data_IF_933243179939
#
_entry.id   IF_933243179939
#
_cell.length_a   1.000
_cell.length_b   1.000
_cell.length_c   1.000
_cell.angle_alpha   90.00
_cell.angle_beta   90.00
_cell.angle_gamma   90.00
#
_symmetry.space_group_name_H-M   'P 1'
#
loop_
_entity.id
_entity.type
_entity.pdbx_description
1 polymer ?
#
# COMPACT_ATOMS: atom_id res chain seq x y z
N UNK A 1 -15.19 19.40 -2.28
CA UNK A 1 -14.55 18.84 -1.84
C UNK A 1 -12.47 19.19 -1.71
N UNK A 2 -12.12 19.18 -0.57
CA UNK A 2 -11.29 19.28 -0.47
C UNK A 2 -10.03 17.80 -1.03
N UNK A 3 -8.69 18.29 -1.35
CA UNK A 3 -7.94 17.00 -1.41
C UNK A 3 -7.65 16.00 0.02
N UNK A 4 -8.02 16.83 0.38
CA UNK A 4 -7.70 16.11 2.08
C UNK A 4 -8.91 14.86 2.19
N UNK A 5 -10.37 15.37 1.86
CA UNK A 5 -11.24 14.62 1.96
C UNK A 5 -11.10 13.70 1.08
N UNK A 6 -10.94 14.25 -0.57
CA UNK A 6 -10.49 12.76 -1.68
C UNK A 6 -9.75 11.92 -1.03
N UNK A 7 -8.34 12.37 -0.51
CA UNK A 7 -7.76 10.91 -0.11
C UNK A 7 -8.32 9.94 0.96
N UNK A 8 -8.95 10.44 1.99
CA UNK A 8 -9.80 10.15 2.69
C UNK A 8 -10.92 8.98 2.14
N UNK A 9 -11.64 9.36 1.30
CA UNK A 9 -12.25 8.91 0.12
C UNK A 9 -11.68 7.29 -0.74
N UNK A 10 -10.60 7.69 -1.09
CA UNK A 10 -9.67 6.99 -1.90
C UNK A 10 -8.99 6.09 -1.22
N UNK A 11 -8.70 5.94 0.12
CA UNK A 11 -8.53 5.16 1.33
C UNK A 11 -9.61 4.33 1.52
N UNK A 12 -10.49 4.44 1.71
CA UNK A 12 -11.94 3.80 2.15
C UNK A 12 -12.13 2.90 1.51
N UNK A 13 -12.06 3.20 0.16
CA UNK A 13 -12.50 2.49 -1.52
C UNK A 13 -11.22 1.25 -1.26
N UNK A 14 -9.78 1.87 -1.19
CA UNK A 14 -8.70 0.75 -1.15
C UNK A 14 -8.84 -0.46 0.08
N UNK A 15 -9.32 0.00 1.11
CA UNK A 15 -9.45 -0.56 2.20
C UNK A 15 -10.03 -2.19 2.39
N UNK A 16 -11.65 -1.67 1.46
CA UNK A 16 -12.56 -2.73 1.46
C UNK A 16 -12.11 -4.09 0.81
N UNK A 17 -10.90 -3.76 -0.87
CA UNK A 17 -10.79 -5.19 -1.57
C UNK A 17 -9.90 -5.93 -0.70
N UNK A 18 -8.79 -5.41 0.25
CA UNK A 18 -7.86 -6.03 1.44
C UNK A 18 -8.27 -6.63 2.56
N UNK A 19 -9.35 -5.96 3.13
CA UNK A 19 -10.64 -6.55 4.03
C UNK A 19 -11.47 -7.92 3.35
N UNK A 20 -11.61 -7.81 2.32
CA UNK A 20 -12.50 -8.85 1.92
C UNK A 20 -12.22 -10.03 1.35
N UNK A 21 -10.63 -9.43 0.93
CA UNK A 21 -10.13 -11.02 0.98
C UNK A 21 -9.51 -11.53 2.21
N UNK A 22 -9.32 -10.86 2.65
CA UNK A 22 -8.47 -11.47 4.06
C UNK A 22 -9.66 -12.04 4.93
N UNK A 23 -10.86 -11.42 4.90
CA UNK A 23 -12.22 -12.56 5.32
C UNK A 23 -12.45 -13.48 4.22
N UNK A 24 -12.21 -13.88 2.96
CA UNK A 24 -12.33 -14.69 1.59
C UNK A 24 -11.82 -15.50 2.33
N UNK A 25 -10.50 -16.04 2.58
CA UNK A 25 -9.57 -16.74 2.54
C UNK A 25 -9.43 -17.51 3.90
N UNK A 26 -10.36 -17.34 4.80
CA UNK A 26 -11.01 -17.91 6.33
C UNK A 26 -9.34 -19.14 6.97
N UNK A 27 -8.16 -18.03 6.46
CA UNK A 27 -6.87 -18.01 7.26
C UNK A 27 -6.82 -17.24 8.27
N UNK A 28 -6.00 -16.88 9.34
CA UNK A 28 -5.93 -15.90 10.38
C UNK A 28 -4.88 -15.24 8.98
N UNK A 29 -4.89 -13.32 9.61
CA UNK A 29 -4.70 -12.34 8.89
C UNK A 29 -3.32 -12.16 8.27
N UNK A 30 -2.26 -13.46 8.90
CA UNK A 30 -1.13 -13.57 9.31
C UNK A 30 -0.99 -14.64 7.94
N UNK A 31 -1.66 -15.64 7.29
CA UNK A 31 -1.73 -16.82 6.28
C UNK A 31 -1.19 -16.49 4.79
N UNK A 32 -0.59 -17.01 3.91
CA UNK A 32 0.10 -16.72 2.60
C UNK A 32 -0.88 -16.71 2.14
N UNK A 33 -1.59 -15.85 1.51
CA UNK A 33 -2.12 -15.95 0.49
C UNK A 33 -1.76 -15.32 -1.21
N UNK A 34 -1.89 -16.70 -1.97
CA UNK A 34 -1.33 -16.95 -3.53
C UNK A 34 -1.76 -15.67 -3.98
N UNK A 35 -3.20 -14.70 -4.01
CA UNK A 35 -3.64 -13.59 -4.89
C UNK A 35 -2.87 -12.35 -4.05
N UNK A 36 -2.51 -12.22 -3.25
CA UNK A 36 -1.42 -11.02 -2.68
C UNK A 36 -1.89 -9.95 -3.80
N UNK A 37 -0.59 -10.55 -4.98
CA UNK A 37 -0.71 -9.84 -6.32
C UNK A 37 -1.92 -9.05 -7.18
N UNK A 38 -2.54 -9.80 -6.61
CA UNK A 38 -4.26 -9.56 -7.19
C UNK A 38 -4.69 -8.21 -6.72
N UNK A 39 -4.45 -8.07 -5.11
CA UNK A 39 -4.75 -7.19 -4.39
C UNK A 39 -3.95 -5.73 -4.30
N UNK A 40 -2.74 -5.89 -5.13
CA UNK A 40 -1.53 -5.09 -4.99
C UNK A 40 -1.83 -4.30 -6.75
N UNK A 41 -1.90 -5.12 -7.73
CA UNK A 41 -2.56 -4.59 -8.72
C UNK A 41 -3.88 -3.97 -9.04
N UNK A 42 -4.84 -4.32 -7.97
CA UNK A 42 -6.23 -4.21 -8.11
C UNK A 42 -5.96 -2.63 -7.53
N UNK A 43 -5.45 -2.45 -6.25
CA UNK A 43 -5.61 -1.42 -5.36
C UNK A 43 -4.69 -0.44 -6.17
N UNK A 44 -3.54 -0.66 -6.94
CA UNK A 44 -2.44 0.21 -7.82
C UNK A 44 -3.97 0.55 -8.91
N UNK A 45 -4.73 0.00 -10.05
CA UNK A 45 -5.25 0.95 -10.67
C UNK A 45 -6.46 1.84 -10.44
N UNK A 46 -7.38 1.07 -9.04
CA UNK A 46 -8.32 1.64 -8.37
C UNK A 46 -7.78 2.93 -7.93
N UNK A 47 -6.88 3.09 -7.29
CA UNK A 47 -6.03 4.81 -6.95
C UNK A 47 -5.56 5.41 -7.92
N UNK A 48 -5.01 4.85 -9.08
CA UNK A 48 -4.64 5.80 -9.98
C UNK A 48 -6.03 6.35 -11.02
N UNK A 49 -6.96 5.64 -11.39
CA UNK A 49 -8.53 5.79 -11.64
C UNK A 49 -9.32 6.59 -10.72
N UNK A 50 -9.19 6.80 -9.31
CA UNK A 50 -9.91 7.78 -8.53
C UNK A 50 -8.85 8.57 -8.09
N UNK A 51 -7.70 8.62 -8.54
CA UNK A 51 -6.77 10.04 -8.32
C UNK A 51 -7.84 11.19 -9.88
N UNK A 52 -8.10 9.96 -10.77
CA UNK A 52 -8.24 10.94 -12.27
C UNK A 52 -10.09 11.22 -11.68
N UNK A 53 -10.62 10.68 -11.37
CA UNK A 53 -12.34 10.63 -11.04
C UNK A 53 -12.11 11.81 -9.95
N UNK A 54 -11.35 11.71 -8.99
CA UNK A 54 -11.87 12.60 -8.21
C UNK A 54 -11.08 13.98 -8.35
N UNK A 55 -10.47 14.21 -9.39
CA UNK A 55 -9.34 15.32 -10.08
C UNK A 55 -8.50 15.79 -9.06
N UNK A 56 -7.73 15.05 -8.70
CA UNK A 56 -6.57 15.23 -7.20
C UNK A 56 -5.58 16.53 -8.04
N UNK A 57 -5.07 17.06 -7.21
CA UNK A 57 -3.73 18.06 -7.53
C UNK A 57 -2.64 16.91 -7.43
N UNK A 58 -2.19 17.29 -8.85
CA UNK A 58 -0.14 16.34 -8.77
C UNK A 58 0.34 16.26 -7.57
N UNK A 59 0.54 17.93 -7.22
CA UNK A 59 1.23 17.82 -5.73
C UNK A 59 0.67 17.22 -4.70
N UNK A 60 -0.80 17.32 -4.44
CA UNK A 60 -1.53 16.48 -2.95
C UNK A 60 -1.27 14.64 -3.55
N UNK A 61 -1.31 14.57 -4.49
CA UNK A 61 -0.73 12.89 -4.24
C UNK A 61 0.36 12.84 -4.29
N UNK A 62 1.97 13.68 -4.58
CA UNK A 62 3.12 13.30 -4.58
C UNK A 62 3.26 13.25 -2.47
N UNK A 63 2.68 14.30 -2.06
CA UNK A 63 2.46 14.47 -0.55
C UNK A 63 2.06 12.96 0.18
N UNK A 64 1.02 12.77 -0.38
CA UNK A 64 0.34 11.71 -0.07
C UNK A 64 0.94 10.42 -0.21
N UNK A 65 1.90 10.18 -1.22
CA UNK A 65 2.56 8.74 -1.41
C UNK A 65 3.91 9.21 -0.83
N UNK A 66 4.36 10.04 -0.56
CA UNK A 66 5.49 10.74 0.25
C UNK A 66 5.19 9.95 1.73
N UNK A 67 3.72 10.29 2.34
CA UNK A 67 3.96 9.82 3.52
C UNK A 67 3.41 8.34 3.79
N UNK A 68 3.08 7.77 2.50
CA UNK A 68 3.11 6.40 2.57
C UNK A 68 4.66 5.90 2.72
N UNK A 69 5.19 6.40 2.08
CA UNK A 69 6.61 5.87 1.99
C UNK A 69 7.01 6.25 3.11
N UNK A 70 6.97 7.21 4.06
CA UNK A 70 7.69 7.46 5.37
C UNK A 70 6.89 6.36 6.51
N UNK A 71 5.61 5.88 6.12
CA UNK A 71 5.23 5.15 7.00
C UNK A 71 5.83 3.58 6.40
N UNK A 72 5.98 3.01 5.35
CA UNK A 72 7.10 2.23 4.97
C UNK A 72 7.94 2.12 5.73
N UNK A 73 8.83 3.18 5.67
CA UNK A 73 10.44 3.17 6.15
C UNK A 73 10.20 2.42 7.41
N UNK A 74 9.30 2.92 8.50
CA UNK A 74 9.21 2.21 9.82
C UNK A 74 8.70 0.61 9.41
N UNK A 75 7.93 0.06 8.55
CA UNK A 75 7.37 -1.08 8.70
C UNK A 75 8.42 -2.04 7.97
N UNK A 76 9.73 -1.39 6.84
CA UNK A 76 10.56 -2.20 6.58
C UNK A 76 11.88 -2.31 7.29
N UNK A 77 12.01 -1.39 8.20
CA UNK A 77 12.95 -1.40 9.35
C UNK A 77 12.85 -2.52 10.38
N UNK A 78 11.48 -2.76 10.77
CA UNK A 78 10.53 -3.75 10.96
C UNK A 78 9.96 -5.37 10.52
N UNK A 79 10.66 -5.06 9.25
CA UNK A 79 9.98 -6.48 8.46
C UNK A 79 10.30 -8.01 8.94
N UNK A 80 11.23 -7.60 9.52
CA UNK A 80 10.94 -9.09 10.62
C UNK A 80 9.71 -9.76 11.01
N UNK A 81 8.77 -8.82 11.77
CA UNK A 81 8.06 -8.99 12.27
C UNK A 81 6.55 -9.25 11.00
N UNK A 82 6.44 -9.03 9.95
CA UNK A 82 5.89 -9.77 9.04
C UNK A 82 6.67 -11.04 8.58
N UNK A 83 7.76 -11.21 7.84
CA UNK A 83 8.57 -12.63 8.25
C UNK A 83 7.78 -13.67 8.91
N UNK A 84 8.01 -13.47 10.50
CA UNK A 84 7.85 -13.91 11.65
C UNK A 84 6.42 -14.05 11.44
N UNK A 85 5.39 -13.33 11.09
CA UNK A 85 3.89 -13.76 11.19
C UNK A 85 3.78 -14.70 9.63
N UNK A 86 4.52 -14.44 8.59
CA UNK A 86 4.08 -15.75 7.41
C UNK A 86 5.02 -16.69 7.84
N UNK A 87 5.64 -17.25 8.37
CA UNK A 87 5.92 -18.13 9.12
C UNK A 87 5.81 -19.02 9.97
N UNK A 88 5.06 -18.46 10.88
CA UNK A 88 4.26 -18.70 12.08
C UNK A 88 5.23 -18.98 13.46
N UNK A 89 6.02 -17.87 13.31
CA UNK A 89 7.20 -17.75 14.25
C UNK A 89 7.11 -16.50 15.48
N UNK A 90 7.45 -16.44 15.97
CA UNK A 90 7.57 -15.65 17.52
C UNK A 90 8.07 -14.36 16.72
N UNK A 91 7.55 -12.97 16.47
CA UNK A 91 7.78 -11.70 15.94
C UNK A 91 8.83 -10.99 17.19
N UNK A 92 10.24 -10.74 16.59
CA UNK A 92 11.15 -9.91 17.31
C UNK A 92 10.88 -8.38 16.63
N UNK A 93 10.31 -7.55 17.44
CA UNK A 93 9.85 -6.19 17.33
C UNK A 93 10.87 -5.01 17.95
N UNK A 94 11.68 -4.15 16.59
CA UNK A 94 12.41 -2.86 17.24
C UNK A 94 11.31 -2.04 17.56
N UNK A 95 10.68 -1.43 17.08
CA UNK A 95 9.46 -0.72 17.52
C UNK A 95 8.62 -1.39 18.62
N UNK A 96 7.86 -0.54 19.07
CA UNK A 96 6.40 -1.21 20.17
C UNK A 96 5.43 -1.71 19.07
N UNK A 97 4.85 -2.62 19.25
CA UNK A 97 3.21 -3.07 18.65
C UNK A 97 2.79 -2.04 18.61
N UNK A 98 2.36 -0.99 18.97
CA UNK A 98 1.43 0.05 19.11
C UNK A 98 1.70 0.80 17.80
N UNK A 99 2.67 1.16 17.74
CA UNK A 99 3.19 1.45 16.65
C UNK A 99 3.20 0.81 15.16
N UNK A 100 3.43 -0.09 14.96
CA UNK A 100 4.04 -1.03 14.31
C UNK A 100 2.06 -1.38 13.93
N UNK A 101 1.35 -1.59 14.90
CA UNK A 101 -0.34 -1.65 14.67
C UNK A 101 -0.95 -0.05 14.31
N UNK A 102 -0.45 0.87 14.18
CA UNK A 102 -1.12 2.38 13.31
C UNK A 102 -0.54 2.38 12.11
N UNK A 103 0.79 2.08 12.11
CA UNK A 103 1.80 1.81 10.77
C UNK A 103 1.07 0.88 9.99
N UNK A 104 0.56 -0.29 10.09
CA UNK A 104 -0.37 -0.98 9.51
C UNK A 104 -1.70 -0.54 8.81
N UNK A 105 -2.26 -0.14 9.86
CA UNK A 105 -3.45 0.61 9.89
C UNK A 105 -3.59 1.82 8.49
N UNK A 106 -2.40 2.76 8.56
CA UNK A 106 -2.28 3.40 7.60
C UNK A 106 -1.53 3.24 6.40
N UNK A 107 -1.62 2.23 5.98
CA UNK A 107 -0.29 1.40 5.18
C UNK A 107 -1.97 0.30 4.43
N UNK A 108 -2.26 0.01 5.30
CA UNK A 108 -3.32 -1.00 4.66
C UNK A 108 -3.74 -1.24 3.27
N UNK A 109 -4.18 -0.72 2.57
CA UNK A 109 -3.88 -0.47 0.80
C UNK A 109 -3.17 -1.33 0.12
N UNK A 110 -1.58 -1.00 1.27
CA UNK A 110 -0.39 -0.56 0.29
C UNK A 110 0.12 -2.57 0.95
N UNK A 111 -0.31 -2.96 2.24
CA UNK A 111 0.59 -3.87 3.22
C UNK A 111 0.62 -5.40 2.26
N UNK A 112 0.15 -5.15 1.67
CA UNK A 112 -0.37 -7.10 0.46
C UNK A 112 1.01 -6.65 -0.39
N UNK A 113 1.71 -5.62 -0.71
CA UNK A 113 3.11 -5.87 -1.55
C UNK A 113 3.98 -6.45 -0.30
N UNK A 114 4.15 -6.76 0.84
CA UNK A 114 4.83 -7.59 1.70
C UNK A 114 4.85 -9.10 1.68
N UNK A 115 3.54 -9.48 1.25
CA UNK A 115 3.28 -10.82 0.97
C UNK A 115 3.69 -10.71 -0.14
N UNK A 116 3.40 -10.57 -0.80
CA UNK A 116 3.98 -10.49 -2.32
C UNK A 116 5.45 -11.17 -2.52
N UNK A 117 6.11 -10.20 -2.13
CA UNK A 117 7.61 -10.24 -1.96
C UNK A 117 7.85 -11.63 -0.86
N UNK A 118 7.29 -12.15 -0.11
CA UNK A 118 7.48 -13.46 0.76
C UNK A 118 7.08 -14.43 -0.13
N UNK A 119 6.18 -14.36 -0.85
CA UNK A 119 5.51 -15.01 -1.83
C UNK A 119 6.17 -15.79 -3.19
N UNK A 120 7.06 -14.96 -3.26
CA UNK A 120 8.61 -14.40 -5.02
C UNK A 120 9.57 -14.92 -3.97
N UNK A 121 9.69 -15.33 -3.06
CA UNK A 121 10.86 -15.37 -1.89
C UNK A 121 12.00 -14.60 -2.41
N UNK A 122 11.59 -13.10 -2.24
CA UNK A 122 12.44 -11.85 -2.46
C UNK A 122 12.51 -11.43 -1.32
N UNK A 123 11.62 -11.36 0.02
CA UNK A 123 11.35 -10.91 1.07
C UNK A 123 12.77 -9.78 1.45
N UNK A 124 14.17 -10.75 0.86
CA UNK A 124 15.25 -9.33 2.19
C UNK A 124 15.28 -8.29 0.97
N UNK A 125 14.74 -7.83 -0.03
CA UNK A 125 15.05 -7.30 -1.04
C UNK A 125 13.60 -5.59 -0.85
N UNK A 126 12.87 -6.15 -0.02
CA UNK A 126 11.96 -5.01 0.89
C UNK A 126 12.48 -3.75 0.90
N UNK A 127 13.57 -3.72 1.17
CA UNK A 127 13.94 -2.61 1.39
C UNK A 127 14.30 -1.64 -0.41
N UNK A 128 14.15 -2.00 -1.17
CA UNK A 128 14.70 -1.48 -2.59
C UNK A 128 13.58 -1.84 -3.18
N UNK A 129 12.34 -2.54 -3.21
CA UNK A 129 11.38 -3.04 -4.08
C UNK A 129 10.08 -1.93 -3.38
N UNK A 130 10.06 -1.90 -2.36
CA UNK A 130 8.63 -1.59 -2.10
C UNK A 130 8.62 0.37 -1.62
N UNK A 131 10.60 1.36 -1.68
CA UNK A 131 10.18 2.24 -2.06
C UNK A 131 10.04 2.40 -3.49
N UNK A 132 10.91 1.42 -4.56
CA UNK A 132 10.74 1.61 -5.91
C UNK A 132 9.37 2.05 -6.35
N UNK A 133 8.24 0.72 -5.77
CA UNK A 133 7.10 0.80 -6.05
C UNK A 133 6.86 1.84 -5.87
N UNK A 134 6.67 2.40 -4.84
CA UNK A 134 6.00 4.00 -4.39
C UNK A 134 6.51 4.54 -5.18
N UNK A 135 7.94 4.91 -5.84
CA UNK A 135 8.20 5.45 -6.56
C UNK A 135 7.58 5.86 -8.13
N UNK A 136 7.46 4.44 -8.56
CA UNK A 136 6.44 4.11 -9.55
C UNK A 136 5.27 4.63 -9.66
N UNK A 137 4.52 4.59 -8.75
CA UNK A 137 3.12 5.52 -8.25
C UNK A 137 3.56 6.35 -8.25
N UNK A 138 4.26 7.38 -7.72
CA UNK A 138 4.75 8.62 -8.04
C UNK A 138 4.16 9.00 -9.27
N UNK A 139 5.17 8.69 -10.34
CA UNK A 139 5.10 8.82 -11.41
C UNK A 139 4.30 8.62 -12.45
N UNK A 140 3.48 7.65 -11.93
CA UNK A 140 2.01 7.23 -12.64
C UNK A 140 0.91 8.11 -12.18
N UNK A 141 1.16 8.65 -11.31
CA UNK A 141 0.07 9.44 -10.40
C UNK A 141 0.34 11.15 -11.22
N UNK A 142 1.27 11.16 -11.67
CA UNK A 142 1.73 12.56 -12.24
C UNK A 142 1.24 12.29 -14.00
N UNK A 143 1.30 11.40 -14.75
CA UNK A 143 1.04 11.04 -15.87
C UNK A 143 -0.29 10.97 -15.93
N UNK A 144 -0.52 10.00 -15.09
CA UNK A 144 -2.79 9.98 -15.14
C UNK A 144 -3.24 11.00 -14.96
N UNK A 145 -2.98 12.38 -13.95
CA UNK A 145 -3.50 13.40 -13.95
C UNK A 145 -3.40 14.30 -14.89
N UNK A 146 -2.38 14.50 -15.35
CA UNK A 146 -2.15 15.26 -16.60
C UNK A 146 -2.54 14.93 -17.89
N UNK A 147 -2.66 13.90 -17.97
CA UNK A 147 -3.51 13.24 -18.97
C UNK A 147 -4.70 14.27 -19.26
N UNK A 148 -5.65 14.34 -18.22
CA UNK A 148 -6.91 15.11 -18.18
C UNK A 148 -6.49 16.21 -18.23
N UNK A 149 -5.43 16.83 -18.20
CA UNK A 149 -5.34 18.41 -18.55
C UNK A 149 -5.58 18.64 -20.15
N UNK A 150 -4.64 17.35 -20.73
CA UNK A 150 -4.11 17.71 -22.29
C UNK A 150 -5.63 17.51 -23.30
N UNK A 151 -6.58 16.69 -22.64
CA UNK A 151 -7.88 15.93 -22.94
C UNK A 151 -8.77 17.19 -23.03
N UNK A 152 -8.49 18.26 -22.46
CA UNK A 152 -9.37 19.46 -22.45
C UNK A 152 -8.82 20.69 -23.31
N UNK A 153 -7.96 20.46 -23.87
CA UNK A 153 -7.84 21.92 -25.14
C UNK A 153 -8.19 21.51 -26.44
#
# INVERSE_FOLDING_TARGET
MKDKEKFLLIYVILIIPTLIIGMATQKPFISVNNFAWIIVLFNTVVFLVSLRLFKVESQSALFFLTYILVIFIILIIDKDYFYAAYIQSTPTCIFPKVVLNICIILAVPFIPIFEVLFNLNIFSLSAIIIPAFIGILMTLSKVVIEFNRKGKK
#
